data_IF_207214013373
#
_entry.id   IF_207214013373
#
_cell.length_a   1.000
_cell.length_b   1.000
_cell.length_c   1.000
_cell.angle_alpha   90.00
_cell.angle_beta   90.00
_cell.angle_gamma   90.00
#
_symmetry.space_group_name_H-M   'P 1'
#
loop_
_entity.id
_entity.type
_entity.pdbx_description
1 polymer ?
#
# COMPACT_ATOMS: atom_id res chain seq x y z
N UNK A 1 28.67 31.69 11.06
CA UNK A 1 28.55 30.84 11.36
C UNK A 1 27.22 31.16 12.44
N UNK A 2 25.72 31.59 11.77
CA UNK A 2 24.49 31.76 12.09
C UNK A 2 23.42 32.77 11.29
N UNK A 3 23.31 31.78 10.36
CA UNK A 3 22.39 32.47 9.05
C UNK A 3 21.37 31.53 8.28
N UNK A 4 20.20 31.94 8.66
CA UNK A 4 19.29 31.75 7.78
C UNK A 4 18.97 32.87 7.01
N UNK A 5 19.93 33.35 6.18
CA UNK A 5 19.93 34.06 5.12
C UNK A 5 20.52 33.84 3.63
N UNK A 6 20.33 32.24 3.46
CA UNK A 6 20.45 32.13 1.99
C UNK A 6 19.16 31.31 2.07
N UNK A 7 18.53 31.72 1.10
CA UNK A 7 16.60 31.28 0.79
C UNK A 7 17.14 29.92 -0.42
N UNK A 8 18.39 29.61 -0.42
CA UNK A 8 17.99 28.39 -0.82
C UNK A 8 18.13 26.88 0.79
N UNK A 9 18.87 27.40 1.87
CA UNK A 9 19.11 26.19 2.68
C UNK A 9 17.84 26.41 3.39
N UNK A 10 16.52 27.67 3.13
CA UNK A 10 14.67 27.86 3.59
C UNK A 10 14.43 26.74 3.23
N UNK A 11 14.75 27.01 1.78
CA UNK A 11 14.12 25.69 0.58
C UNK A 11 14.12 24.56 0.62
N UNK A 12 16.13 24.24 0.78
CA UNK A 12 16.25 22.90 1.20
C UNK A 12 14.69 22.12 2.00
N UNK A 13 14.63 23.16 3.28
CA UNK A 13 14.24 22.22 4.76
C UNK A 13 12.77 22.22 4.66
N UNK A 14 12.09 23.31 3.80
CA UNK A 14 11.00 23.23 2.55
C UNK A 14 10.45 22.42 2.12
N UNK A 15 11.43 22.01 1.26
CA UNK A 15 11.38 20.97 0.74
C UNK A 15 11.66 19.45 0.73
N UNK A 16 12.25 18.92 1.93
CA UNK A 16 12.57 18.11 2.70
C UNK A 16 11.06 17.52 3.15
N UNK A 17 10.70 18.65 4.16
CA UNK A 17 9.60 18.49 4.60
C UNK A 17 8.50 18.28 3.94
N UNK A 18 8.38 19.19 2.82
CA UNK A 18 7.11 18.91 1.85
C UNK A 18 7.29 17.76 1.20
N UNK A 19 8.56 16.79 1.08
CA UNK A 19 8.38 15.73 0.79
C UNK A 19 7.99 14.24 1.34
N UNK A 20 8.36 14.65 2.58
CA UNK A 20 8.52 13.59 3.71
C UNK A 20 6.68 13.84 3.67
N UNK A 21 5.53 14.96 3.86
CA UNK A 21 4.64 14.76 4.00
C UNK A 21 4.17 14.33 2.72
N UNK A 22 4.74 15.08 1.63
CA UNK A 22 3.98 14.32 0.36
C UNK A 22 3.54 12.26 0.16
N UNK A 23 5.08 11.94 0.65
CA UNK A 23 5.29 10.36 0.63
C UNK A 23 4.30 9.79 1.70
N UNK A 24 4.10 10.35 3.00
CA UNK A 24 3.26 10.08 3.99
C UNK A 24 1.77 10.04 3.39
N UNK A 25 1.11 11.41 3.08
CA UNK A 25 -0.05 11.37 2.54
C UNK A 25 -0.32 10.20 1.27
N UNK A 26 0.47 10.31 0.14
CA UNK A 26 0.41 9.49 -1.03
C UNK A 26 0.36 8.47 -0.17
N UNK A 27 1.07 7.28 0.37
CA UNK A 27 0.94 6.22 1.27
C UNK A 27 -0.05 6.05 2.34
N UNK A 28 -0.55 6.94 2.98
CA UNK A 28 -1.97 6.87 3.51
C UNK A 28 -3.45 6.68 2.37
N UNK A 29 -3.25 7.56 1.62
CA UNK A 29 -4.32 7.71 0.35
C UNK A 29 -3.96 6.18 -0.56
N UNK A 30 -3.14 6.19 -1.06
CA UNK A 30 -3.02 4.79 -1.77
C UNK A 30 -2.87 3.35 -1.45
N UNK A 31 -2.78 3.64 -0.14
CA UNK A 31 -2.48 2.08 0.90
C UNK A 31 -3.93 1.90 0.99
N UNK A 32 -5.17 2.04 0.94
CA UNK A 32 -5.84 1.48 0.75
C UNK A 32 -6.81 1.37 -0.90
N UNK A 33 -6.54 1.51 -1.63
CA UNK A 33 -7.00 1.87 -2.96
C UNK A 33 -6.85 0.43 -3.49
N UNK A 34 -5.53 -0.34 -3.49
CA UNK A 34 -5.63 -1.63 -4.28
C UNK A 34 -6.09 -2.86 -3.15
N UNK A 35 -7.54 -2.15 -2.57
CA UNK A 35 -8.48 -3.65 -2.44
C UNK A 35 -8.78 -3.80 -3.63
N UNK A 36 -7.92 -4.26 -4.55
CA UNK A 36 -8.32 -5.18 -5.45
C UNK A 36 -9.49 -6.36 -4.67
N UNK A 37 -10.72 -6.72 -5.20
CA UNK A 37 -11.84 -6.52 -4.79
C UNK A 37 -11.71 -7.84 -3.93
N UNK A 38 -11.70 -7.73 -2.78
CA UNK A 38 -11.30 -9.03 -2.06
C UNK A 38 -11.84 -9.91 -1.77
N UNK A 39 -13.31 -9.31 -2.03
CA UNK A 39 -14.14 -10.62 -1.77
C UNK A 39 -14.49 -11.27 -3.28
N UNK A 40 -14.19 -10.92 -4.02
CA UNK A 40 -14.08 -11.38 -5.34
C UNK A 40 -12.84 -12.94 -5.67
N UNK A 41 -11.45 -12.13 -5.10
CA UNK A 41 -10.75 -12.83 -4.52
C UNK A 41 -11.12 -14.10 -4.12
N UNK A 42 -11.93 -14.22 -2.67
CA UNK A 42 -11.99 -15.31 -1.39
C UNK A 42 -12.83 -15.85 -2.08
N UNK A 43 -13.90 -15.10 -3.07
CA UNK A 43 -14.95 -15.92 -3.97
C UNK A 43 -14.46 -16.74 -4.96
N UNK A 44 -13.16 -16.56 -5.32
CA UNK A 44 -12.61 -16.81 -6.60
C UNK A 44 -11.99 -18.22 -6.21
N UNK A 45 -10.87 -17.93 -4.66
CA UNK A 45 -10.37 -19.16 -4.05
C UNK A 45 -11.42 -20.90 -3.29
N UNK A 46 -12.23 -19.92 -3.06
CA UNK A 46 -13.39 -20.48 -2.24
C UNK A 46 -13.63 -21.60 -3.88
N UNK A 47 -14.12 -20.76 -4.68
CA UNK A 47 -14.79 -21.65 -6.06
C UNK A 47 -13.32 -22.86 -6.36
N UNK A 48 -11.92 -21.97 -6.39
CA UNK A 48 -11.01 -23.03 -7.09
C UNK A 48 -10.79 -24.26 -5.64
N UNK A 49 -11.29 -23.72 -4.64
CA UNK A 49 -11.35 -24.70 -3.03
C UNK A 49 -12.17 -26.30 -3.32
N UNK A 50 -13.56 -25.58 -4.11
CA UNK A 50 -14.51 -26.53 -4.02
C UNK A 50 -14.66 -27.47 -5.14
N UNK A 51 -13.29 -27.02 -6.50
CA UNK A 51 -13.64 -27.59 -7.41
C UNK A 51 -12.02 -28.41 -7.52
N UNK A 52 -11.22 -28.23 -6.80
CA UNK A 52 -9.92 -28.62 -7.10
C UNK A 52 -10.17 -30.02 -7.20
N UNK A 53 -9.16 -30.52 -8.36
CA UNK A 53 -8.61 -32.21 -8.85
C UNK A 53 -7.86 -32.73 -7.95
N UNK A 54 -7.13 -32.12 -7.55
CA UNK A 54 -6.26 -32.65 -6.55
C UNK A 54 -6.29 -33.32 -5.55
N UNK A 55 -7.88 -32.42 -4.85
CA UNK A 55 -8.11 -33.24 -4.05
C UNK A 55 -9.17 -34.72 -3.68
N UNK A 56 -8.56 -35.92 -4.38
CA UNK A 56 -8.77 -36.91 -4.74
C UNK A 56 -9.23 -37.88 -3.69
N UNK A 57 -9.29 -37.43 -2.40
CA UNK A 57 -10.02 -38.08 -1.51
C UNK A 57 -9.74 -37.21 0.02
N UNK A 58 -10.93 -36.91 0.32
CA UNK A 58 -10.46 -36.56 1.93
C UNK A 58 -9.63 -35.53 2.28
N UNK A 59 -10.69 -34.51 2.77
CA UNK A 59 -10.19 -32.59 3.24
C UNK A 59 -11.16 -31.99 3.69
N UNK A 60 -12.67 -32.57 4.20
CA UNK A 60 -13.38 -31.70 4.92
C UNK A 60 -13.02 -32.34 6.51
N UNK A 61 -12.42 -31.13 7.40
CA UNK A 61 -12.52 -31.34 8.64
C UNK A 61 -12.73 -29.46 9.11
#
# INVERSE_FOLDING_TARGET
MFGFGDVWVFLGYLLTIGSMLLCVVYGIRNWNKNRENVQEEIREEAAWEENDPEMGEGGIQ
#
